data_IF_383329762716
#
_entry.id   IF_383329762716
#
_cell.length_a   1.000
_cell.length_b   1.000
_cell.length_c   1.000
_cell.angle_alpha   90.00
_cell.angle_beta   90.00
_cell.angle_gamma   90.00
#
_symmetry.space_group_name_H-M   'P 1'
#
loop_
_entity.id
_entity.type
_entity.pdbx_description
1 polymer ?
#
# COMPACT_ATOMS: atom_id res chain seq x y z
N UNK A 1 -25.05 -7.89 -7.54
CA UNK A 1 -22.90 -7.27 -7.33
C UNK A 1 -22.76 -6.34 -8.66
N UNK A 2 -21.56 -6.03 -8.55
CA UNK A 2 -20.80 -5.72 -10.04
C UNK A 2 -19.44 -6.24 -9.93
N UNK A 3 -19.13 -6.93 -10.93
CA UNK A 3 -18.10 -7.17 -10.87
C UNK A 3 -17.02 -6.51 -11.60
N UNK A 4 -16.10 -5.77 -11.25
CA UNK A 4 -14.80 -4.95 -12.01
C UNK A 4 -13.77 -6.06 -12.40
N UNK A 5 -13.51 -6.04 -13.50
CA UNK A 5 -12.06 -6.78 -13.99
C UNK A 5 -10.96 -5.43 -14.63
N UNK A 6 -10.26 -5.35 -14.12
CA UNK A 6 -8.76 -4.15 -14.53
C UNK A 6 -7.69 -5.50 -15.34
N UNK A 7 -7.66 -4.40 -16.70
CA UNK A 7 -7.01 -5.63 -17.42
C UNK A 7 -5.75 -5.00 -18.59
N UNK A 8 -4.88 -5.51 -18.72
CA UNK A 8 -3.72 -4.88 -19.39
C UNK A 8 -3.28 -6.13 -20.32
N UNK A 9 -3.47 -6.36 -21.36
CA UNK A 9 -2.10 -7.56 -22.41
C UNK A 9 -2.85 -9.04 -22.01
N UNK A 10 -4.28 -9.12 -21.72
CA UNK A 10 -4.86 -10.01 -21.31
C UNK A 10 -4.72 -11.51 -22.49
N UNK A 11 -5.02 -12.79 -22.03
CA UNK A 11 -5.17 -13.68 -22.97
C UNK A 11 -6.59 -14.53 -22.65
N UNK A 12 -6.80 -15.61 -23.20
CA UNK A 12 -7.78 -16.49 -23.02
C UNK A 12 -8.05 -16.86 -21.28
N UNK A 13 -7.70 -16.70 -20.57
CA UNK A 13 -7.92 -16.82 -19.28
C UNK A 13 -9.22 -15.69 -18.83
N UNK A 14 -8.84 -14.34 -19.52
CA UNK A 14 -9.97 -13.42 -19.56
C UNK A 14 -11.63 -14.14 -19.83
N UNK A 15 -11.45 -14.76 -21.05
CA UNK A 15 -12.40 -14.89 -21.58
C UNK A 15 -13.19 -16.12 -20.77
N UNK A 16 -12.41 -17.19 -20.15
CA UNK A 16 -12.77 -18.38 -19.52
C UNK A 16 -13.20 -17.89 -18.44
N UNK A 17 -12.80 -17.07 -17.93
CA UNK A 17 -12.98 -16.32 -16.45
C UNK A 17 -14.57 -15.43 -16.23
N UNK A 18 -14.32 -14.83 -17.30
CA UNK A 18 -15.70 -14.38 -17.95
C UNK A 18 -17.14 -15.21 -17.87
N UNK A 19 -16.79 -16.18 -19.06
CA UNK A 19 -17.92 -17.20 -19.29
C UNK A 19 -18.24 -18.08 -17.34
N UNK A 20 -16.99 -18.32 -16.75
CA UNK A 20 -17.72 -18.65 -15.51
C UNK A 20 -18.29 -17.77 -14.62
N UNK A 21 -18.24 -16.41 -14.48
CA UNK A 21 -18.93 -15.75 -13.71
C UNK A 21 -20.32 -15.60 -14.31
N UNK A 22 -20.66 -15.49 -15.64
CA UNK A 22 -21.76 -15.79 -16.41
C UNK A 22 -22.63 -17.19 -16.05
N UNK A 23 -21.79 -18.10 -15.88
CA UNK A 23 -22.77 -19.69 -15.36
C UNK A 23 -22.98 -19.50 -14.69
N UNK A 24 -22.46 -18.51 -13.28
CA UNK A 24 -22.68 -18.29 -11.53
C UNK A 24 -23.89 -17.25 -11.89
N UNK A 25 -24.31 -16.63 -12.75
CA UNK A 25 -25.57 -15.32 -12.45
C UNK A 25 -24.88 -14.39 -11.49
N UNK A 26 -23.50 -14.11 -11.03
CA UNK A 26 -23.02 -13.10 -10.47
C UNK A 26 -23.38 -11.97 -10.41
N UNK A 27 -23.48 -11.29 -11.77
CA UNK A 27 -24.11 -10.26 -12.07
C UNK A 27 -23.64 -9.35 -13.08
N UNK A 28 -23.30 -7.86 -13.70
CA UNK A 28 -22.76 -7.44 -14.43
C UNK A 28 -21.27 -7.57 -14.23
N UNK A 29 -20.75 -7.57 -15.43
CA UNK A 29 -19.44 -7.25 -15.58
C UNK A 29 -18.64 -6.13 -16.40
N UNK A 30 -18.45 -5.50 -15.38
CA UNK A 30 -17.13 -4.24 -16.28
C UNK A 30 -15.90 -4.54 -16.28
N UNK A 31 -15.63 -4.65 -17.52
CA UNK A 31 -13.56 -4.94 -17.89
C UNK A 31 -12.91 -3.40 -18.16
N UNK A 32 -12.15 -3.38 -17.62
CA UNK A 32 -10.97 -2.28 -18.25
C UNK A 32 -10.31 -2.52 -19.03
N UNK A 33 -9.79 -2.45 -20.33
CA UNK A 33 -8.90 -2.17 -21.14
C UNK A 33 -7.91 -1.08 -20.89
N UNK A 34 -6.92 -1.25 -19.71
CA UNK A 34 -5.70 -0.36 -19.54
C UNK A 34 -4.78 0.14 -20.86
N UNK A 35 -5.56 -0.27 -22.23
CA UNK A 35 -4.64 0.90 -23.30
C UNK A 35 -3.78 -0.38 -23.97
N UNK A 36 -4.22 -2.23 -24.07
CA UNK A 36 -3.06 -3.08 -24.20
C UNK A 36 -2.82 -2.75 -26.24
N UNK A 37 -3.81 -2.57 -26.88
CA UNK A 37 -3.44 -2.24 -28.17
C UNK A 37 -4.11 -3.09 -29.31
N UNK A 38 -4.30 -2.97 -30.21
CA UNK A 38 -4.74 -3.45 -31.50
C UNK A 38 -4.78 -4.99 -31.52
N UNK A 39 -3.73 -5.60 -30.97
CA UNK A 39 -2.95 -7.04 -30.74
C UNK A 39 -4.08 -7.61 -29.93
N UNK A 40 -5.04 -7.45 -28.74
CA UNK A 40 -5.76 -7.45 -27.56
C UNK A 40 -7.43 -7.58 -28.03
N UNK A 41 -7.95 -6.50 -28.91
CA UNK A 41 -8.98 -5.80 -29.55
C UNK A 41 -9.78 -7.27 -29.64
N UNK A 42 -9.66 -8.46 -29.84
CA UNK A 42 -10.33 -9.35 -30.71
C UNK A 42 -10.77 -10.15 -29.16
N UNK A 43 -9.77 -10.22 -27.62
CA UNK A 43 -10.23 -10.84 -26.61
C UNK A 43 -11.54 -9.60 -26.04
N UNK A 44 -11.36 -8.59 -26.11
CA UNK A 44 -11.96 -7.68 -25.61
C UNK A 44 -13.53 -7.43 -26.34
N UNK A 45 -13.66 -7.77 -27.67
CA UNK A 45 -14.69 -7.76 -28.43
C UNK A 45 -15.95 -8.77 -27.82
N UNK A 46 -14.75 -9.94 -27.57
CA UNK A 46 -15.15 -11.39 -27.58
C UNK A 46 -16.16 -11.22 -26.26
N UNK A 47 -15.30 -10.29 -25.03
CA UNK A 47 -16.07 -10.21 -23.77
C UNK A 47 -17.52 -9.80 -23.85
N UNK A 48 -17.48 -8.57 -24.54
CA UNK A 48 -18.25 -7.75 -24.99
C UNK A 48 -19.76 -8.15 -25.88
N UNK A 49 -19.31 -9.55 -26.66
CA UNK A 49 -20.34 -9.85 -27.03
C UNK A 49 -20.55 -11.23 -26.16
N UNK A 50 -19.88 -11.33 -25.13
CA UNK A 50 -20.71 -12.08 -24.41
C UNK A 50 -21.48 -11.75 -23.18
N UNK A 51 -21.82 -10.10 -23.08
CA UNK A 51 -22.51 -9.19 -22.88
C UNK A 51 -21.84 -8.49 -21.31
N UNK A 52 -20.65 -8.09 -21.41
CA UNK A 52 -19.59 -7.38 -20.65
C UNK A 52 -19.41 -6.11 -20.92
N UNK A 53 -19.46 -5.11 -20.11
CA UNK A 53 -19.07 -3.74 -20.11
C UNK A 53 -17.68 -3.79 -20.20
N UNK A 54 -17.34 -3.15 -21.05
CA UNK A 54 -16.07 -2.98 -21.89
C UNK A 54 -15.66 -1.54 -21.76
N UNK A 55 -14.90 -0.93 -20.88
CA UNK A 55 -14.00 0.31 -20.94
C UNK A 55 -12.54 0.56 -21.67
N UNK A 56 -11.96 1.12 -22.93
CA UNK A 56 -10.70 1.03 -23.10
C UNK A 56 -10.37 2.46 -22.66
N UNK A 57 -8.89 2.76 -22.26
CA UNK A 57 -7.64 3.46 -22.72
C UNK A 57 -7.13 3.07 -23.39
N UNK A 58 -7.28 4.89 -24.21
CA UNK A 58 -5.70 4.86 -25.35
C UNK A 58 -4.44 4.45 -25.18
N UNK A 59 -3.76 4.60 -24.10
CA UNK A 59 -2.78 3.87 -23.79
C UNK A 59 -2.58 3.40 -22.18
N UNK A 60 -1.64 2.80 -21.82
CA UNK A 60 -1.60 2.05 -20.40
C UNK A 60 -1.51 3.02 -19.53
N UNK A 61 -2.22 3.30 -18.81
CA UNK A 61 -1.79 4.65 -17.66
C UNK A 61 -2.25 4.22 -16.34
N UNK A 62 -2.36 2.40 -15.56
CA UNK A 62 -2.16 1.79 -14.80
C UNK A 62 -3.43 0.88 -13.79
N UNK A 63 -3.01 0.42 -13.49
CA UNK A 63 -4.02 -0.85 -12.68
C UNK A 63 -5.08 0.07 -11.97
N UNK A 64 -4.17 1.03 -10.78
CA UNK A 64 -4.95 2.17 -10.18
C UNK A 64 -6.13 2.91 -11.34
N UNK A 65 -5.52 3.41 -12.30
CA UNK A 65 -6.41 4.54 -13.04
C UNK A 65 -7.61 3.82 -13.49
N UNK A 66 -7.00 2.06 -13.90
CA UNK A 66 -8.25 1.07 -14.52
C UNK A 66 -9.52 0.87 -13.27
N UNK A 67 -9.08 0.99 -12.33
CA UNK A 67 -9.96 0.62 -11.14
C UNK A 67 -10.85 1.59 -11.26
N UNK A 68 -10.30 2.98 -11.01
CA UNK A 68 -11.13 4.32 -10.56
C UNK A 68 -11.74 4.34 -12.18
N UNK A 69 -11.82 4.22 -13.05
CA UNK A 69 -12.50 4.58 -14.34
C UNK A 69 -13.53 3.26 -14.34
N UNK A 70 -13.14 2.16 -13.75
CA UNK A 70 -14.33 1.21 -13.60
C UNK A 70 -15.25 1.84 -12.37
N UNK A 71 -14.82 2.21 -11.38
CA UNK A 71 -15.62 2.68 -10.34
C UNK A 71 -16.47 3.89 -10.48
N UNK A 72 -16.00 5.02 -11.49
CA UNK A 72 -16.97 6.04 -11.95
C UNK A 72 -18.13 5.89 -12.73
N UNK A 73 -17.24 4.58 -13.83
CA UNK A 73 -18.25 4.16 -14.62
C UNK A 73 -19.97 2.79 -14.10
N UNK A 74 -19.11 2.43 -12.89
CA UNK A 74 -20.60 1.87 -11.98
C UNK A 74 -20.96 2.84 -11.16
N UNK A 75 -20.64 3.88 -10.61
CA UNK A 75 -20.81 5.11 -9.89
C UNK A 75 -22.51 5.38 -10.77
N UNK A 76 -21.91 5.59 -11.72
CA UNK A 76 -22.74 6.83 -12.83
C UNK A 76 -23.82 5.58 -13.29
N UNK A 77 -23.60 4.53 -13.73
CA UNK A 77 -24.63 3.41 -14.35
C UNK A 77 -24.96 2.29 -13.87
N UNK A 78 -24.00 1.58 -13.12
CA UNK A 78 -23.90 0.77 -12.20
C UNK A 78 -25.38 0.46 -11.23
N UNK A 79 -25.35 -1.05 -10.89
CA UNK A 79 -26.60 -1.14 -9.96
C UNK A 79 -26.02 -0.74 -8.26
N UNK A 80 -27.08 -0.07 -7.41
CA UNK A 80 -26.56 0.53 -6.31
C UNK A 80 -26.00 -0.69 -5.32
N UNK A 81 -25.58 -1.42 -5.95
CA UNK A 81 -24.93 -3.07 -4.39
C UNK A 81 -23.50 -2.86 -4.74
N UNK A 82 -22.96 -3.77 -3.70
CA UNK A 82 -21.88 -4.53 -3.93
C UNK A 82 -20.87 -4.47 -4.93
N UNK A 83 -19.50 -4.11 -4.82
CA UNK A 83 -18.68 -3.91 -6.39
C UNK A 83 -17.34 -5.40 -5.53
N UNK A 84 -17.25 -6.41 -6.34
CA UNK A 84 -16.04 -7.09 -6.07
C UNK A 84 -15.02 -7.08 -7.60
N UNK A 85 -13.83 -6.54 -7.00
CA UNK A 85 -12.89 -6.76 -7.95
C UNK A 85 -11.92 -7.73 -8.33
N UNK A 86 -11.80 -7.85 -9.52
CA UNK A 86 -10.85 -9.55 -9.56
C UNK A 86 -10.00 -9.24 -10.91
N UNK A 87 -8.48 -9.80 -10.85
CA UNK A 87 -7.56 -9.92 -11.69
C UNK A 87 -8.13 -10.20 -12.94
N UNK A 88 -7.85 -10.34 -14.40
CA UNK A 88 -8.02 -10.97 -15.40
C UNK A 88 -6.79 -12.16 -15.73
N UNK A 89 -6.51 -12.33 -14.46
CA UNK A 89 -5.53 -14.04 -15.02
C UNK A 89 -5.96 -15.05 -14.86
N UNK A 90 -6.91 -15.18 -14.34
CA UNK A 90 -8.05 -16.27 -13.90
C UNK A 90 -7.78 -17.06 -12.46
N UNK A 91 -6.89 -16.43 -11.78
CA UNK A 91 -6.43 -16.61 -10.41
C UNK A 91 -7.86 -16.71 -9.49
N UNK A 92 -8.49 -15.80 -9.82
CA UNK A 92 -10.20 -16.11 -8.90
C UNK A 92 -11.29 -16.84 -9.32
N UNK A 93 -11.79 -17.69 -8.27
CA UNK A 93 -12.30 -18.82 -8.72
C UNK A 93 -13.35 -17.82 -8.27
N UNK A 94 -14.96 -18.35 -9.50
CA UNK A 94 -16.28 -17.57 -9.04
C UNK A 94 -17.11 -17.61 -7.61
N UNK A 95 -16.67 -18.83 -7.10
CA UNK A 95 -17.19 -19.17 -5.79
C UNK A 95 -16.48 -18.68 -4.41
N UNK A 96 -15.34 -18.07 -4.74
CA UNK A 96 -14.71 -16.99 -4.38
C UNK A 96 -14.62 -15.50 -3.95
N UNK A 97 -15.18 -15.44 -5.19
CA UNK A 97 -15.58 -13.60 -6.18
C UNK A 97 -17.72 -13.75 -4.88
N UNK A 98 -18.37 -15.27 -5.51
CA UNK A 98 -19.26 -14.81 -4.87
C UNK A 98 -19.08 -14.86 -3.11
N UNK A 99 -18.49 -15.70 -2.47
CA UNK A 99 -17.73 -15.74 -1.58
C UNK A 99 -18.04 -13.97 -0.77
N UNK A 100 -16.98 -13.42 -1.20
CA UNK A 100 -16.20 -12.18 -1.25
C UNK A 100 -17.42 -11.05 -1.04
N UNK A 101 -18.56 -11.47 -1.70
CA UNK A 101 -19.65 -10.72 -1.96
C UNK A 101 -20.57 -10.87 -1.09
N UNK A 102 -20.81 -12.19 -0.75
CA UNK A 102 -21.54 -12.41 0.71
C UNK A 102 -21.08 -11.74 2.11
N UNK A 103 -19.99 -12.29 2.17
CA UNK A 103 -19.47 -11.56 3.67
C UNK A 103 -19.90 -9.63 3.55
N UNK A 104 -19.44 -9.35 1.65
CA UNK A 104 -19.70 -7.63 2.29
C UNK A 104 -20.84 -7.84 2.73
N UNK A 105 -22.41 -8.67 2.06
CA UNK A 105 -23.56 -7.47 2.75
C UNK A 105 -23.63 -8.12 3.97
N UNK A 106 -23.07 -9.00 4.68
CA UNK A 106 -23.57 -9.56 5.91
C UNK A 106 -22.67 -7.87 6.63
N UNK A 107 -21.68 -7.59 6.08
CA UNK A 107 -21.19 -6.34 6.98
C UNK A 107 -22.33 -5.40 8.00
N UNK A 108 -22.07 -5.57 9.10
CA UNK A 108 -22.89 -4.02 9.66
C UNK A 108 -22.45 -2.26 9.49
N UNK A 109 -20.63 -2.26 9.19
CA UNK A 109 -20.26 -1.42 9.17
C UNK A 109 -19.61 -1.58 8.10
N UNK A 110 -19.41 -0.32 7.01
CA UNK A 110 -18.99 -0.16 5.60
C UNK A 110 -17.44 -0.70 5.91
N UNK A 111 -17.15 -1.60 4.92
CA UNK A 111 -15.80 -2.03 4.88
C UNK A 111 -15.16 -2.54 3.57
N UNK A 112 -14.25 -2.82 3.53
CA UNK A 112 -12.94 -3.89 2.89
C UNK A 112 -13.49 -4.91 2.86
N UNK A 113 -13.88 -6.09 2.03
CA UNK A 113 -13.71 -7.62 2.32
C UNK A 113 -12.48 -7.79 1.28
N UNK A 114 -11.13 -8.58 2.00
CA UNK A 114 -9.92 -8.77 0.66
C UNK A 114 -10.10 -10.68 0.97
N UNK A 115 -10.19 -10.87 -0.18
CA UNK A 115 -9.84 -12.32 -0.40
C UNK A 115 -8.19 -12.91 -0.60
N UNK A 116 -7.91 -13.04 0.92
CA UNK A 116 -6.59 -13.25 0.90
C UNK A 116 -6.22 -14.81 0.91
N UNK A 117 -5.13 -15.00 0.11
CA UNK A 117 -4.62 -15.98 -0.05
C UNK A 117 -4.45 -16.67 0.45
N UNK A 118 -4.52 -18.17 0.86
CA UNK A 118 -3.67 -19.22 2.09
C UNK A 118 -2.48 -19.75 1.57
N UNK A 119 -1.66 -19.09 2.19
CA UNK A 119 0.25 -19.55 1.90
C UNK A 119 0.70 -20.76 2.25
N UNK A 120 -0.23 -21.88 2.04
CA UNK A 120 0.08 -23.27 2.63
C UNK A 120 0.43 -23.91 0.57
N UNK A 121 1.43 -24.10 0.85
CA UNK A 121 2.79 -24.89 -0.13
C UNK A 121 3.93 -24.45 -0.43
N UNK A 122 4.50 -24.41 -1.60
CA UNK A 122 5.83 -23.93 -2.28
C UNK A 122 5.67 -22.90 -3.00
N UNK A 123 5.48 -21.78 -1.64
CA UNK A 123 5.12 -20.21 -2.38
C UNK A 123 6.82 -19.69 -3.03
N UNK A 124 6.82 -19.11 -3.74
CA UNK A 124 8.22 -19.00 -4.64
C UNK A 124 8.37 -17.96 -3.38
N UNK A 125 9.74 -18.10 -2.83
CA UNK A 125 10.76 -17.35 -1.97
C UNK A 125 10.58 -16.13 -1.82
N UNK A 126 10.44 -15.53 -3.46
CA UNK A 126 10.65 -14.10 -3.49
C UNK A 126 8.97 -12.71 -3.15
N UNK A 127 7.83 -13.72 -3.24
CA UNK A 127 6.55 -13.67 -3.11
C UNK A 127 6.39 -13.43 -2.12
N UNK A 128 6.73 -14.65 -1.20
CA UNK A 128 6.76 -14.85 0.50
C UNK A 128 7.54 -13.42 1.07
N UNK A 129 8.70 -12.97 0.83
CA UNK A 129 8.96 -12.20 1.27
C UNK A 129 8.51 -10.63 1.04
N UNK A 130 8.52 -10.26 0.06
CA UNK A 130 7.60 -8.90 -0.56
C UNK A 130 6.64 -8.79 0.57
N UNK A 131 5.77 -9.83 0.54
CA UNK A 131 4.57 -9.89 1.75
C UNK A 131 4.69 -9.76 2.92
N UNK A 132 6.07 -10.13 3.62
CA UNK A 132 5.86 -10.49 4.78
C UNK A 132 6.96 -9.11 5.29
N UNK A 133 7.60 -8.09 4.93
CA UNK A 133 7.74 -7.59 4.56
C UNK A 133 6.61 -6.37 4.70
N UNK A 134 5.80 -6.20 3.74
CA UNK A 134 4.89 -5.51 3.37
C UNK A 134 4.03 -5.49 4.42
N UNK A 135 3.42 -6.75 5.11
CA UNK A 135 2.46 -6.97 6.07
C UNK A 135 2.57 -6.38 7.37
N UNK A 136 4.18 -6.36 7.78
CA UNK A 136 5.17 -5.91 8.85
C UNK A 136 5.19 -4.25 8.76
N UNK A 137 5.35 -3.88 7.91
CA UNK A 137 5.26 -2.50 7.97
C UNK A 137 3.55 -2.03 7.78
N UNK A 138 3.07 -3.05 6.88
CA UNK A 138 1.49 -2.36 7.11
C UNK A 138 0.54 -2.33 8.36
N UNK A 139 1.03 -3.55 9.47
CA UNK A 139 0.68 -3.59 10.75
C UNK A 139 1.66 -2.49 12.08
N UNK A 140 2.36 -1.91 11.28
CA UNK A 140 2.97 -1.41 12.18
C UNK A 140 2.28 0.03 12.18
N UNK A 141 2.23 0.60 10.62
CA UNK A 141 2.15 2.04 10.31
C UNK A 141 -0.15 1.82 10.81
N UNK A 142 -0.35 0.80 10.59
CA UNK A 142 -1.98 1.06 10.79
C UNK A 142 -2.37 0.34 12.05
N UNK A 143 -1.46 -0.05 12.83
CA UNK A 143 -2.32 -1.00 13.90
C UNK A 143 -3.08 -2.16 13.20
N UNK A 144 -3.64 -2.43 12.30
CA UNK A 144 -4.38 -3.72 11.67
C UNK A 144 -3.36 -4.70 10.66
N UNK A 145 -3.73 -5.63 11.40
CA UNK A 145 -3.48 -6.95 10.97
C UNK A 145 -4.09 -7.44 9.22
N UNK A 146 -3.35 -7.45 8.49
CA UNK A 146 -3.42 -7.84 7.16
C UNK A 146 -2.81 -8.76 6.76
N UNK A 147 -3.63 -9.70 6.29
CA UNK A 147 -2.62 -11.25 6.06
C UNK A 147 -2.17 -10.96 4.30
N UNK A 148 -2.85 -10.88 3.64
CA UNK A 148 -2.53 -11.13 2.13
C UNK A 148 -2.92 -9.02 1.69
N UNK A 149 -1.88 -8.35 1.45
CA UNK A 149 -1.91 -7.10 1.32
C UNK A 149 -2.07 -6.82 -0.48
N UNK A 150 -1.23 -7.97 -1.17
CA UNK A 150 -1.20 -7.95 -2.70
C UNK A 150 -2.22 -8.10 -3.31
N UNK A 151 -3.41 -9.22 -2.33
CA UNK A 151 -4.57 -9.66 -3.35
C UNK A 151 -5.50 -8.86 -4.15
N UNK A 152 -5.44 -9.01 -5.44
CA UNK A 152 -6.25 -8.07 -6.48
C UNK A 152 -7.92 -8.07 -6.01
N UNK A 153 -8.29 -9.78 -5.34
CA UNK A 153 -9.50 -9.94 -5.27
C UNK A 153 -10.08 -8.66 -4.04
N UNK A 154 -10.95 -7.98 -4.11
CA UNK A 154 -11.43 -7.09 -3.42
C UNK A 154 -12.86 -7.25 -3.02
N UNK A 155 -14.22 -6.72 -2.11
CA UNK A 155 -15.20 -6.67 -2.30
C UNK A 155 -15.08 -5.22 -1.64
N UNK A 156 -16.76 -4.00 -2.01
CA UNK A 156 -16.57 -2.57 -1.47
C UNK A 156 -17.74 -2.43 -1.97
N UNK A 157 -18.50 -1.90 -0.89
CA UNK A 157 -20.21 -1.20 -0.62
C UNK A 157 -20.00 -0.04 -1.80
N UNK A 158 -21.58 -0.13 -2.57
CA UNK A 158 -21.29 1.10 -3.29
C UNK A 158 -21.06 2.45 -2.64
N UNK A 159 -21.31 2.70 -1.92
CA UNK A 159 -21.17 3.64 -0.93
C UNK A 159 -19.63 4.06 -0.73
N UNK A 160 -18.99 3.64 -0.73
CA UNK A 160 -17.22 3.73 -0.80
C UNK A 160 -16.66 4.18 -2.44
N UNK A 161 -17.62 4.47 -3.59
CA UNK A 161 -16.79 4.73 -4.55
C UNK A 161 -16.36 5.83 -4.97
N UNK A 162 -17.04 6.92 -4.50
CA UNK A 162 -16.44 8.39 -4.01
C UNK A 162 -15.14 8.59 -3.32
N UNK A 163 -14.66 7.78 -2.34
CA UNK A 163 -13.68 7.52 -1.75
C UNK A 163 -12.39 6.84 -2.41
N UNK A 164 -13.09 6.04 -3.30
CA UNK A 164 -11.80 5.14 -3.82
C UNK A 164 -11.74 5.49 -5.42
N UNK A 165 -12.30 6.76 -5.84
CA UNK A 165 -11.84 7.35 -6.70
C UNK A 165 -10.89 8.61 -6.20
N UNK A 166 -10.39 8.89 -5.00
CA UNK A 166 -9.94 10.35 -4.47
C UNK A 166 -8.67 9.60 -3.88
N UNK A 167 -8.43 8.25 -4.05
CA UNK A 167 -7.08 8.02 -3.63
C UNK A 167 -5.81 7.66 -4.10
N UNK A 168 -5.37 8.43 -3.98
CA UNK A 168 -4.28 8.65 -5.12
C UNK A 168 -3.16 7.61 -5.13
N UNK A 169 -2.23 7.18 -6.03
CA UNK A 169 -2.07 6.44 -7.02
C UNK A 169 -2.64 6.45 -8.36
N UNK A 170 -2.32 5.42 -9.65
CA UNK A 170 -2.74 5.59 -10.62
C UNK A 170 -2.05 3.62 -11.11
N UNK A 171 -1.07 3.45 -10.33
CA UNK A 171 -0.39 1.66 -11.04
C UNK A 171 -0.64 1.13 -9.53
N UNK A 172 -0.15 -0.05 -9.41
CA UNK A 172 -0.26 -0.87 -7.96
C UNK A 172 -0.02 -0.28 -7.12
N UNK A 173 0.67 0.60 -6.45
CA UNK A 173 0.59 1.67 -5.31
C UNK A 173 -0.66 1.89 -4.79
N UNK A 174 -2.11 2.27 -5.66
CA UNK A 174 -3.08 2.87 -5.34
C UNK A 174 -3.41 1.86 -4.51
N UNK A 175 -3.70 0.00 -4.74
CA UNK A 175 -4.11 -1.13 -3.87
C UNK A 175 -3.64 -0.53 -2.17
N UNK A 176 -2.27 -0.54 -2.02
CA UNK A 176 -1.77 -0.40 -0.96
C UNK A 176 -2.12 0.93 -0.55
N UNK A 177 -2.12 2.04 -0.58
CA UNK A 177 -2.60 3.60 -0.34
C UNK A 177 -4.35 3.40 0.53
N UNK A 178 -4.98 2.42 -0.79
CA UNK A 178 -6.44 2.42 -0.07
C UNK A 178 -6.17 1.52 1.04
N UNK A 179 -5.67 0.87 1.33
CA UNK A 179 -5.71 0.06 2.27
C UNK A 179 -5.27 0.86 3.58
N UNK A 180 -4.15 1.19 3.13
CA UNK A 180 -3.28 2.68 4.40
C UNK A 180 -4.03 3.48 5.04
N UNK A 181 -4.95 4.30 4.30
CA UNK A 181 -6.34 4.80 4.16
C UNK A 181 -7.64 4.86 4.78
N UNK A 182 -7.83 3.68 4.38
CA UNK A 182 -8.96 2.48 5.26
C UNK A 182 -9.54 3.32 6.29
N UNK A 183 -8.46 2.88 7.18
CA UNK A 183 -8.47 3.08 8.84
C UNK A 183 -8.42 4.35 8.89
N UNK A 184 -8.43 5.44 8.65
CA UNK A 184 -8.22 6.80 8.82
C UNK A 184 -10.02 7.32 8.99
N UNK A 185 -10.39 6.41 7.38
CA UNK A 185 -11.89 7.04 7.03
C UNK A 185 -13.02 6.06 8.27
N UNK A 186 -12.60 5.10 8.99
CA UNK A 186 -13.32 4.40 9.69
C UNK A 186 -13.93 3.72 9.36
N UNK A 187 -13.42 2.77 7.76
CA UNK A 187 -13.48 1.36 7.43
C UNK A 187 -13.13 0.47 7.87
N UNK A 188 -13.48 -0.74 8.10
CA UNK A 188 -13.28 -1.90 8.49
C UNK A 188 -12.59 -2.65 7.56
N UNK A 189 -11.86 -3.57 8.05
CA UNK A 189 -10.83 -4.34 6.76
C UNK A 189 -11.14 -5.72 7.46
N UNK A 190 -11.93 -6.69 6.40
CA UNK A 190 -11.99 -8.13 6.69
C UNK A 190 -11.42 -9.03 5.90
N UNK A 191 -10.56 -10.15 6.55
CA UNK A 191 -10.14 -11.04 5.41
C UNK A 191 -10.74 -12.12 4.81
N UNK A 192 -11.11 -12.74 4.60
CA UNK A 192 -11.13 -14.28 3.76
C UNK A 192 -10.49 -15.03 3.20
N UNK A 193 -10.33 -16.00 3.42
CA UNK A 193 -9.23 -17.25 2.59
C UNK A 193 -10.17 -17.58 1.48
N UNK A 194 -9.46 -17.48 0.55
CA UNK A 194 -9.57 -17.73 -0.86
C UNK A 194 -8.87 -19.19 -1.26
N UNK A 195 -9.12 -19.71 -2.12
CA UNK A 195 -8.49 -21.20 -2.65
C UNK A 195 -7.67 -20.83 -3.46
N UNK A 196 -6.15 -21.17 -3.55
CA UNK A 196 -5.15 -20.38 -4.36
C UNK A 196 -4.54 -21.00 -5.49
N UNK A 197 -5.07 -20.66 -6.98
CA UNK A 197 -4.72 -21.22 -7.81
C UNK A 197 -3.41 -20.62 -8.29
N UNK A 198 -2.11 -21.64 -8.55
CA UNK A 198 -1.13 -21.35 -8.87
C UNK A 198 -0.88 -21.54 -10.45
N UNK A 199 -1.10 -20.92 -11.38
CA UNK A 199 -1.48 -21.24 -12.91
C UNK A 199 0.34 -20.32 -13.56
N UNK A 200 0.83 -21.48 -13.91
CA UNK A 200 2.64 -21.38 -14.78
C UNK A 200 3.29 -20.71 -13.94
N UNK A 201 3.60 -20.87 -12.70
CA UNK A 201 4.59 -19.82 -12.06
C UNK A 201 4.53 -18.34 -12.02
N UNK A 202 3.23 -17.97 -12.09
CA UNK A 202 3.01 -16.69 -12.10
C UNK A 202 3.78 -15.58 -13.29
N UNK A 203 3.95 -16.43 -14.57
CA UNK A 203 4.38 -15.51 -15.46
C UNK A 203 2.97 -14.84 -16.35
N UNK A 204 2.12 -14.80 -15.68
CA UNK A 204 1.05 -13.99 -16.37
C UNK A 204 1.28 -12.74 -15.65
N UNK A 205 1.50 -12.84 -14.34
CA UNK A 205 1.64 -11.26 -13.45
C UNK A 205 2.66 -9.93 -14.51
N UNK A 206 1.99 -9.30 -15.20
CA UNK A 206 2.55 -8.27 -15.47
C UNK A 206 3.39 -7.62 -14.07
N UNK A 207 3.29 -7.41 -13.10
CA UNK A 207 3.69 -7.32 -12.02
C UNK A 207 5.55 -7.37 -12.22
N UNK A 208 6.37 -5.94 -12.37
CA UNK A 208 7.46 -6.09 -12.79
C UNK A 208 8.22 -6.24 -11.19
N UNK A 209 8.88 -7.36 -10.60
CA UNK A 209 8.56 -7.30 -9.50
C UNK A 209 10.23 -6.60 -8.30
N UNK A 210 10.58 -6.18 -9.24
CA UNK A 210 11.58 -5.11 -9.11
C UNK A 210 11.14 -3.45 -8.94
N UNK A 211 10.79 -3.76 -10.38
CA UNK A 211 10.53 -1.76 -10.17
C UNK A 211 8.90 -1.62 -9.70
N UNK A 212 8.02 -2.33 -9.16
CA UNK A 212 7.02 -2.22 -8.78
C UNK A 212 6.69 -2.26 -7.08
N UNK A 213 7.28 -3.08 -6.66
CA UNK A 213 7.92 -3.02 -5.31
C UNK A 213 8.72 -1.83 -5.16
N UNK A 214 9.75 -1.70 -5.88
CA UNK A 214 10.85 -0.52 -5.46
C UNK A 214 9.69 0.70 -5.44
N UNK A 215 8.41 1.14 -6.61
CA UNK A 215 7.30 2.03 -6.09
C UNK A 215 6.70 1.82 -4.49
N UNK A 216 6.41 0.63 -4.52
CA UNK A 216 5.35 0.46 -3.17
C UNK A 216 6.42 1.13 -2.22
N UNK A 217 7.99 0.70 -1.88
CA UNK A 217 8.83 0.34 -1.22
C UNK A 217 9.86 2.10 -1.28
N UNK A 218 9.59 2.78 -2.21
CA UNK A 218 10.40 4.13 -2.69
C UNK A 218 9.54 4.74 -1.10
N UNK A 219 8.45 5.11 -0.68
CA UNK A 219 8.39 6.34 0.33
C UNK A 219 8.89 5.93 1.52
N UNK A 220 9.43 4.64 1.86
CA UNK A 220 9.88 3.78 3.05
C UNK A 220 11.45 3.73 3.16
N UNK A 221 12.37 4.00 1.44
CA UNK A 221 13.14 4.13 1.17
C UNK A 221 13.52 5.46 1.11
N UNK A 222 13.11 6.14 0.89
CA UNK A 222 13.01 7.64 0.66
C UNK A 222 13.48 8.15 2.06
N UNK A 223 12.03 7.63 2.93
CA UNK A 223 12.34 8.11 4.21
C UNK A 223 14.00 7.34 5.07
N UNK A 224 13.65 6.68 4.83
CA UNK A 224 15.20 5.83 5.17
C UNK A 224 16.37 6.55 4.66
N UNK A 225 16.52 6.89 3.65
CA UNK A 225 17.89 7.94 3.23
C UNK A 225 18.00 9.46 3.72
N UNK A 226 16.50 9.35 3.69
CA UNK A 226 16.28 11.08 4.27
C UNK A 226 16.80 10.83 5.58
N UNK A 227 16.56 10.30 6.73
CA UNK A 227 16.74 9.89 7.74
C UNK A 227 18.39 9.39 7.85
N UNK A 228 19.04 8.36 7.44
CA UNK A 228 20.58 8.30 6.92
C UNK A 228 21.30 9.80 6.61
N UNK A 229 21.00 10.38 5.87
CA UNK A 229 21.48 11.74 5.45
C UNK A 229 21.52 12.84 6.49
N UNK A 230 20.40 12.47 7.24
CA UNK A 230 20.51 13.49 8.53
C UNK A 230 20.91 13.24 9.67
N UNK A 231 21.50 11.77 9.68
CA UNK A 231 22.58 11.14 10.84
C UNK A 231 23.82 11.25 10.39
N UNK A 232 24.23 11.39 9.07
CA UNK A 232 25.55 11.77 8.88
C UNK A 232 25.51 13.62 8.81
N UNK A 233 24.88 14.45 8.66
CA UNK A 233 25.07 16.01 8.74
C UNK A 233 24.77 16.01 9.99
N UNK A 234 23.84 15.32 10.86
CA UNK A 234 24.28 15.68 12.50
C UNK A 234 25.70 15.69 13.00
N UNK A 235 25.72 14.55 12.66
CA UNK A 235 27.69 13.49 12.84
C UNK A 235 28.37 14.73 11.92
N UNK A 236 28.48 15.47 10.93
CA UNK A 236 29.52 16.04 10.58
C UNK A 236 29.21 17.77 11.10
N UNK A 237 28.14 18.27 11.17
CA UNK A 237 28.04 19.35 11.96
C UNK A 237 27.98 19.51 13.42
N UNK A 238 28.20 18.32 13.89
CA UNK A 238 28.74 18.44 15.60
C UNK A 238 30.24 18.35 15.49
N UNK A 239 31.01 18.19 14.63
CA UNK A 239 32.61 18.02 15.02
C UNK A 239 32.96 19.17 14.16
N UNK A 240 32.15 20.15 13.39
CA UNK A 240 32.80 21.26 12.72
C UNK A 240 32.46 22.29 13.84
N UNK A 241 31.26 22.04 14.61
CA UNK A 241 30.65 23.45 15.34
C UNK A 241 31.74 23.08 16.94
N UNK A 242 32.23 22.13 17.02
CA UNK A 242 32.79 21.84 18.57
C UNK A 242 33.72 22.37 18.33
N UNK A 243 34.47 22.07 16.85
CA UNK A 243 35.94 22.74 16.61
C UNK A 243 36.09 23.90 16.38
N UNK A 244 35.16 25.12 16.41
CA UNK A 244 35.07 26.70 16.32
C UNK A 244 34.48 27.09 17.32
N UNK A 245 33.25 26.33 18.43
CA UNK A 245 32.83 26.46 19.71
C UNK A 245 33.20 26.33 20.84
N UNK A 246 33.65 25.47 20.89
CA UNK A 246 34.85 24.36 22.51
C UNK A 246 33.65 23.88 23.07
N UNK A 247 31.77 24.15 23.00
CA UNK A 247 31.07 23.94 23.89
C UNK A 247 30.31 22.82 23.23
N UNK A 248 30.32 22.02 23.76
CA UNK A 248 30.07 20.47 23.44
C UNK A 248 28.02 20.70 23.84
N UNK A 249 27.52 21.50 24.23
CA UNK A 249 25.97 21.62 24.64
C UNK A 249 25.41 22.48 23.39
N UNK A 250 25.98 23.79 23.28
CA UNK A 250 25.59 24.40 21.81
C UNK A 250 25.93 23.74 20.43
N UNK A 251 27.23 22.75 20.55
CA UNK A 251 27.45 22.01 19.16
C UNK A 251 26.04 20.81 18.73
N UNK A 252 25.95 20.36 20.02
CA UNK A 252 24.88 19.34 19.99
C UNK A 252 23.64 19.64 19.68
N UNK A 253 22.81 20.85 20.07
CA UNK A 253 21.79 21.60 19.89
C UNK A 253 21.43 21.89 18.35
N UNK A 254 22.51 22.59 17.90
CA UNK A 254 22.87 23.25 16.91
C UNK A 254 22.97 22.10 15.80
N UNK A 255 23.74 20.90 15.50
CA UNK A 255 23.77 19.96 15.06
C UNK A 255 22.48 19.50 14.80
N UNK A 256 21.73 19.11 15.89
CA UNK A 256 20.05 18.54 15.76
C UNK A 256 19.19 19.57 15.40
N UNK A 257 19.27 20.53 15.58
CA UNK A 257 18.35 21.53 14.90
C UNK A 257 18.52 21.71 13.63
N UNK A 258 19.70 21.26 12.92
CA UNK A 258 19.81 21.82 11.32
C UNK A 258 19.84 20.11 10.62
N UNK A 259 20.04 19.13 11.36
CA UNK A 259 19.54 17.93 10.29
C UNK A 259 18.55 17.45 10.77
N UNK A 260 17.63 18.08 11.65
CA UNK A 260 15.77 17.67 12.05
C UNK A 260 15.02 18.72 10.65
N UNK A 261 15.59 20.27 10.72
CA UNK A 261 15.03 20.75 9.77
C UNK A 261 15.12 20.12 8.45
N UNK A 262 16.86 19.85 8.19
CA UNK A 262 16.87 19.04 6.83
C UNK A 262 15.65 17.72 6.43
N UNK A 263 15.75 16.60 7.63
CA UNK A 263 14.93 15.61 7.46
C UNK A 263 13.56 15.92 7.05
N UNK A 264 12.92 16.88 8.17
CA UNK A 264 11.73 17.69 8.24
C UNK A 264 11.54 18.37 6.56
N UNK A 265 12.05 19.13 5.69
CA UNK A 265 12.44 19.29 4.79
C UNK A 265 12.05 17.90 3.59
N UNK A 266 12.94 17.72 3.64
CA UNK A 266 12.94 16.29 2.54
C UNK A 266 11.87 15.27 2.81
N UNK A 267 11.49 15.21 4.16
CA UNK A 267 10.25 13.96 4.42
C UNK A 267 8.59 15.01 3.84
N UNK A 268 8.24 15.75 4.12
CA UNK A 268 7.68 16.71 3.28
C UNK A 268 7.25 16.83 2.13
N UNK A 269 8.88 17.25 1.77
CA UNK A 269 8.50 17.51 0.10
C UNK A 269 8.63 16.26 -0.28
N UNK A 270 9.37 15.47 -0.45
CA UNK A 270 9.69 14.05 -1.40
C UNK A 270 9.10 12.65 -0.71
N UNK A 271 9.19 12.43 1.04
CA UNK A 271 8.11 11.36 1.42
C UNK A 271 6.47 11.35 1.13
N UNK A 272 6.43 12.42 1.78
CA UNK A 272 4.98 12.47 2.16
C UNK A 272 3.86 13.49 0.93
N UNK A 273 4.42 13.53 0.16
CA UNK A 273 3.37 14.83 -1.11
C UNK A 273 2.79 14.54 -1.89
N UNK A 274 2.26 13.35 -1.23
CA UNK A 274 0.79 12.56 -1.95
C UNK A 274 -0.36 12.89 -1.84
N UNK A 275 -0.50 14.55 -1.53
CA UNK A 275 -1.80 15.04 -1.82
C UNK A 275 -2.33 16.18 -1.26
N UNK A 276 -1.84 16.55 -0.10
CA UNK A 276 -2.42 17.48 1.19
C UNK A 276 -1.32 18.01 1.44
N UNK A 277 -0.46 19.26 1.09
CA UNK A 277 0.44 19.77 1.71
C UNK A 277 -0.24 20.73 3.13
N UNK A 278 0.06 19.37 4.30
CA UNK A 278 -0.15 20.51 5.62
C UNK A 278 0.95 21.73 5.81
N UNK A 279 -0.20 22.79 6.38
CA UNK A 279 0.62 23.79 6.51
C UNK A 279 1.53 24.12 7.83
N UNK A 280 3.31 24.30 7.20
CA UNK A 280 4.14 24.46 8.38
C UNK A 280 3.81 24.74 9.43
N UNK A 281 3.04 25.87 9.36
CA UNK A 281 2.96 26.09 11.21
C UNK A 281 2.40 24.95 11.54
N UNK A 282 1.65 23.78 11.22
CA UNK A 282 1.14 22.66 11.91
C UNK A 282 1.35 21.52 12.24
N UNK A 283 2.61 21.58 11.12
CA UNK A 283 3.18 20.08 11.49
C UNK A 283 4.64 20.48 12.06
N UNK A 284 5.27 21.49 12.01
CA UNK A 284 6.68 21.98 12.35
C UNK A 284 6.40 21.50 14.27
N UNK A 285 5.72 22.02 14.79
CA UNK A 285 5.65 21.69 16.62
C UNK A 285 5.78 20.43 16.52
N UNK A 286 4.29 19.71 15.98
CA UNK A 286 4.30 18.39 15.89
C UNK A 286 5.69 17.42 16.24
N UNK A 287 6.83 17.59 14.54
CA UNK A 287 7.82 16.90 14.35
C UNK A 287 8.69 17.47 15.39
N UNK A 288 8.90 18.72 15.92
CA UNK A 288 10.17 18.77 16.72
C UNK A 288 9.57 18.46 18.31
N UNK A 289 8.30 17.94 18.68
CA UNK A 289 7.80 16.94 19.53
C UNK A 289 8.64 15.76 19.52
N UNK A 290 8.08 15.02 18.47
CA UNK A 290 8.45 13.89 18.06
C UNK A 290 9.89 13.68 18.10
N UNK A 291 10.82 14.70 17.61
CA UNK A 291 12.27 14.55 17.50
C UNK A 291 12.64 14.38 19.02
N UNK A 292 12.04 14.77 19.96
CA UNK A 292 12.52 15.18 21.58
C UNK A 292 11.97 13.93 21.64
N UNK A 293 10.70 13.27 21.84
CA UNK A 293 10.31 11.82 22.16
C UNK A 293 11.30 10.81 21.41
N UNK A 294 11.74 10.54 20.10
CA UNK A 294 12.76 9.81 19.56
C UNK A 294 14.07 9.84 20.58
N UNK A 295 14.54 10.81 20.53
CA UNK A 295 15.52 11.10 21.66
C UNK A 295 15.65 10.38 23.37
N UNK A 296 14.69 10.83 24.17
CA UNK A 296 14.29 10.28 25.09
C UNK A 296 13.83 8.47 24.68
N UNK A 297 13.59 7.93 23.84
CA UNK A 297 13.03 6.49 23.62
C UNK A 297 14.18 5.85 22.87
N UNK A 298 15.26 6.37 22.70
CA UNK A 298 16.65 5.97 22.05
C UNK A 298 17.85 5.55 23.23
N UNK A 299 17.81 7.17 23.94
CA UNK A 299 18.14 6.34 25.70
C UNK A 299 17.65 5.43 25.91
N UNK A 300 16.49 4.99 26.53
CA UNK A 300 15.18 4.45 27.35
C UNK A 300 15.54 2.79 26.51
N UNK A 301 15.39 2.77 25.26
CA UNK A 301 15.45 1.68 24.61
C UNK A 301 16.76 0.86 24.71
N UNK A 302 17.70 1.48 24.39
CA UNK A 302 19.03 1.09 24.23
C UNK A 302 19.37 0.86 26.00
N UNK A 303 19.15 1.48 26.95
CA UNK A 303 19.22 1.37 28.29
C UNK A 303 18.33 -0.25 28.86
N UNK A 304 17.76 -0.30 28.34
CA UNK A 304 16.20 -1.18 28.34
C UNK A 304 17.04 -2.71 27.71
N UNK A 305 17.05 -2.49 26.44
CA UNK A 305 18.15 -3.71 26.14
C UNK A 305 19.44 -4.12 26.06
N UNK A 306 20.26 -3.05 26.40
CA UNK A 306 21.77 -3.15 26.99
C UNK A 306 21.53 -3.98 28.78
N UNK A 307 21.09 -3.11 29.53
CA UNK A 307 21.43 -3.39 30.64
C UNK A 307 19.70 -4.60 31.49
N UNK A 308 18.83 -4.18 30.78
CA UNK A 308 18.05 -5.56 31.39
C UNK A 308 17.12 -6.66 30.83
N UNK A 309 17.75 -6.35 29.49
CA UNK A 309 17.76 -7.46 28.35
C UNK A 309 19.13 -8.38 28.48
N UNK A 310 20.52 -7.97 28.97
CA UNK A 310 21.50 -8.16 28.47
C UNK A 310 22.13 -8.44 27.21
N UNK A 311 21.20 -7.79 26.32
CA UNK A 311 21.49 -8.31 25.24
C UNK A 311 23.08 -6.74 24.95
N UNK A 312 23.81 -7.64 24.25
CA UNK A 312 25.33 -7.23 23.68
C UNK A 312 25.57 -5.91 23.14
N UNK A 313 26.45 -5.33 23.46
CA UNK A 313 26.01 -3.12 23.29
C UNK A 313 25.95 -2.93 21.66
N UNK A 314 26.56 -3.79 20.77
CA UNK A 314 25.84 -3.74 19.43
C UNK A 314 24.74 -4.04 18.99
N UNK A 315 24.26 -5.75 19.65
CA UNK A 315 23.25 -6.16 19.18
C UNK A 315 22.19 -5.32 19.37
N UNK A 316 22.09 -4.66 20.69
CA UNK A 316 21.65 -3.61 21.49
C UNK A 316 21.39 -2.42 20.58
N UNK A 317 22.40 -1.86 20.42
CA UNK A 317 22.29 -0.41 19.26
C UNK A 317 21.45 -0.84 18.29
N UNK A 318 21.97 -1.97 17.65
CA UNK A 318 20.80 -2.46 16.22
C UNK A 318 19.61 -2.41 16.73
N UNK A 319 19.23 -2.96 17.27
CA UNK A 319 17.81 -3.16 17.80
C UNK A 319 17.06 -1.79 17.67
N UNK A 320 17.62 -0.86 18.87
CA UNK A 320 17.08 -0.09 19.02
C UNK A 320 17.22 1.27 18.04
N UNK A 321 18.17 1.37 16.96
CA UNK A 321 18.05 2.40 15.85
C UNK A 321 16.77 1.25 14.91
N UNK A 322 16.62 0.09 15.16
CA UNK A 322 15.68 -0.25 14.11
C UNK A 322 14.19 0.02 14.62
N UNK A 323 13.89 0.07 16.12
CA UNK A 323 13.02 0.23 16.83
C UNK A 323 12.16 1.76 16.36
N UNK A 324 13.25 2.62 16.83
CA UNK A 324 13.08 4.33 16.89
C UNK A 324 12.74 4.27 15.36
N UNK A 325 13.13 3.68 14.23
CA UNK A 325 13.39 4.22 13.09
C UNK A 325 12.05 3.16 12.45
N UNK A 326 10.83 2.22 13.06
CA UNK A 326 9.97 1.87 12.48
C UNK A 326 8.87 2.84 13.48
N UNK A 327 9.23 3.25 15.04
CA UNK A 327 8.47 4.30 15.43
C UNK A 327 8.92 5.96 14.81
N UNK A 328 9.55 6.20 14.49
CA UNK A 328 9.32 7.14 13.64
C UNK A 328 9.01 7.62 12.99
N UNK A 329 9.07 6.61 11.83
CA UNK A 329 8.27 6.59 10.69
C UNK A 329 6.84 6.31 10.84
N UNK A 330 6.42 5.46 11.63
CA UNK A 330 5.02 5.27 12.28
C UNK A 330 4.29 6.81 12.57
N UNK A 331 5.36 7.71 13.54
CA UNK A 331 4.45 8.25 14.06
C UNK A 331 4.40 10.03 13.37
N UNK A 332 5.20 10.25 12.39
CA UNK A 332 5.37 10.70 11.45
C UNK A 332 4.52 10.81 10.34
N UNK A 333 4.14 9.45 9.79
CA UNK A 333 3.25 9.12 9.33
C UNK A 333 1.65 9.48 10.05
N UNK A 334 1.41 9.64 11.02
CA UNK A 334 0.00 9.27 11.84
C UNK A 334 0.07 10.66 12.56
N UNK A 335 0.61 11.41 13.18
CA UNK A 335 0.32 12.46 13.59
C UNK A 335 1.09 13.62 13.34
N UNK A 336 1.98 14.00 13.08
CA UNK A 336 2.71 14.78 11.96
C UNK A 336 2.28 15.80 10.87
N UNK A 337 2.08 14.51 10.07
CA UNK A 337 1.83 15.30 8.37
C UNK A 337 0.32 14.25 8.49
#
# INVERSE_FOLDING_TARGET
MTILIPSYEPDVRLLNLVLQLQTFQLGPIVIVDDGSGSGYRGIFETAEAYGCTVLTHTVNLGKGRALKTGFQHIKEHGPQGGIVCADSDGQHLPHDIKRIFDVLLEQMTPGIVLGSRRFSGTIPARSRFGNTVTRGVFSLTTGTKVYDTQTGLRGFPFSMLDWLCQIPGERFEYEMNMLLTAHKEGYEITEEFIDTVYLDHNKSSHFRPLIDSFRIYMPILMFSTSSVLSALIDFGLLFVIQYFTHNLFLSVVAARLCSSIFNYTINRKYVFSAGKTTRVRQSLPKYFSLVILVLLLNYGLLYFYNEKLIIPLIAAKLLTEVSIFVFSYWAQRRFVY
#
